data_IF_440722548259
#
_entry.id   IF_440722548259
#
_cell.length_a   1.000
_cell.length_b   1.000
_cell.length_c   1.000
_cell.angle_alpha   90.00
_cell.angle_beta   90.00
_cell.angle_gamma   90.00
#
_symmetry.space_group_name_H-M   'P 1'
#
loop_
_entity.id
_entity.type
_entity.pdbx_description
1 polymer ?
#
# COMPACT_ATOMS: atom_id res chain seq x y z
N UNK A 1 38.19 64.99 -58.81
CA UNK A 1 37.58 65.22 -57.61
C UNK A 1 35.89 64.83 -57.33
N UNK A 2 35.30 65.24 -58.56
CA UNK A 2 33.66 64.62 -58.45
C UNK A 2 33.49 63.38 -58.69
N UNK A 3 34.02 62.60 -59.80
CA UNK A 3 33.56 61.23 -59.46
C UNK A 3 34.24 60.43 -58.49
N UNK A 4 35.46 61.02 -57.45
CA UNK A 4 35.82 59.93 -56.30
C UNK A 4 34.98 60.41 -55.28
N UNK A 5 34.08 61.25 -55.27
CA UNK A 5 32.94 61.51 -54.41
C UNK A 5 31.74 60.88 -54.45
N UNK A 6 31.78 60.65 -55.26
CA UNK A 6 30.56 59.98 -55.92
C UNK A 6 30.89 58.31 -55.68
N UNK A 7 32.14 57.99 -55.42
CA UNK A 7 32.37 56.66 -55.19
C UNK A 7 32.47 56.65 -53.85
N UNK A 8 33.09 57.05 -53.09
CA UNK A 8 33.26 57.18 -51.87
C UNK A 8 31.70 57.21 -51.14
N UNK A 9 30.48 58.19 -51.61
CA UNK A 9 29.21 58.15 -51.12
C UNK A 9 28.46 56.72 -51.40
N UNK A 10 28.86 55.77 -52.70
CA UNK A 10 28.30 54.88 -52.48
C UNK A 10 29.03 53.45 -52.08
N UNK A 11 30.03 53.55 -51.72
CA UNK A 11 31.29 52.86 -50.76
C UNK A 11 30.27 53.07 -49.28
N UNK A 12 30.09 54.03 -48.68
CA UNK A 12 29.44 54.74 -47.37
C UNK A 12 28.01 53.84 -46.95
N UNK A 13 27.38 54.10 -48.46
CA UNK A 13 25.57 53.50 -48.52
C UNK A 13 25.64 51.95 -48.49
N UNK A 14 26.66 51.05 -48.91
CA UNK A 14 26.82 49.83 -49.19
C UNK A 14 27.52 48.98 -47.81
N UNK A 15 28.29 50.36 -46.96
CA UNK A 15 28.74 49.68 -45.58
C UNK A 15 27.71 49.65 -44.85
N UNK A 16 26.63 51.35 -44.63
CA UNK A 16 25.57 51.64 -44.02
C UNK A 16 24.90 50.20 -44.27
N UNK A 17 24.39 50.23 -45.09
CA UNK A 17 22.96 48.83 -45.34
C UNK A 17 23.81 47.44 -44.49
N UNK A 18 25.01 47.10 -44.86
CA UNK A 18 25.81 46.14 -44.39
C UNK A 18 25.76 45.60 -43.09
N UNK A 19 26.03 47.01 -42.68
CA UNK A 19 26.14 47.53 -41.25
C UNK A 19 24.45 47.11 -40.45
N UNK A 20 23.72 47.91 -40.66
CA UNK A 20 21.91 47.77 -40.71
C UNK A 20 22.06 46.35 -40.82
N UNK A 21 21.78 45.34 -41.90
CA UNK A 21 21.49 44.05 -41.80
C UNK A 21 22.13 43.04 -40.67
N UNK A 22 23.45 43.93 -40.22
CA UNK A 22 24.23 42.67 -38.99
C UNK A 22 23.43 43.39 -38.02
N UNK A 23 23.02 44.96 -37.42
CA UNK A 23 22.40 44.86 -36.46
C UNK A 23 20.84 44.14 -36.35
N UNK A 24 20.21 43.87 -37.50
CA UNK A 24 19.15 43.67 -37.21
C UNK A 24 19.08 42.23 -37.05
N UNK A 25 20.31 41.13 -37.66
CA UNK A 25 20.86 39.44 -37.27
C UNK A 25 20.62 39.47 -35.86
N UNK A 26 21.79 40.55 -35.07
CA UNK A 26 21.93 40.49 -33.78
C UNK A 26 20.88 41.33 -32.94
N UNK A 27 19.95 41.65 -33.19
CA UNK A 27 18.73 41.64 -32.49
C UNK A 27 18.02 40.67 -32.33
N UNK A 28 17.19 39.70 -33.75
CA UNK A 28 17.06 38.47 -34.02
C UNK A 28 17.70 37.54 -33.02
N UNK A 29 18.84 37.06 -33.07
CA UNK A 29 20.04 36.24 -32.24
C UNK A 29 19.54 36.43 -30.64
N UNK A 30 19.59 37.91 -30.12
CA UNK A 30 19.30 38.26 -28.88
C UNK A 30 17.71 37.76 -28.60
N UNK A 31 16.99 38.40 -29.35
CA UNK A 31 15.81 37.79 -28.97
C UNK A 31 15.41 36.44 -28.84
N UNK A 32 15.93 35.24 -30.11
CA UNK A 32 16.00 33.73 -29.96
C UNK A 32 16.58 33.17 -28.30
N UNK A 33 17.68 33.97 -28.42
CA UNK A 33 18.61 33.31 -27.02
C UNK A 33 17.62 34.21 -25.40
N UNK A 34 17.23 35.33 -25.26
CA UNK A 34 16.07 35.76 -24.89
C UNK A 34 14.97 34.86 -24.58
N UNK A 35 14.28 34.28 -25.45
CA UNK A 35 13.04 32.91 -25.60
C UNK A 35 13.67 32.14 -24.88
N UNK A 36 14.96 31.38 -25.31
CA UNK A 36 15.06 30.02 -24.91
C UNK A 36 15.97 30.14 -23.42
N UNK A 37 15.98 31.23 -23.07
CA UNK A 37 16.72 31.35 -21.52
C UNK A 37 15.79 31.41 -20.79
N UNK A 38 14.45 32.11 -21.34
CA UNK A 38 13.17 31.76 -20.52
C UNK A 38 12.44 30.41 -20.37
N UNK A 39 12.75 30.06 -21.72
CA UNK A 39 12.23 28.55 -21.99
C UNK A 39 12.47 27.52 -20.46
N UNK A 40 14.13 27.22 -20.66
CA UNK A 40 14.88 27.06 -19.86
C UNK A 40 15.03 27.36 -18.68
N UNK A 41 14.63 28.38 -18.17
CA UNK A 41 13.70 28.51 -16.73
C UNK A 41 13.08 28.51 -16.09
N UNK A 42 11.97 28.34 -17.42
CA UNK A 42 10.03 27.30 -16.98
C UNK A 42 10.55 25.79 -16.37
N UNK A 43 11.50 25.34 -17.53
CA UNK A 43 12.03 24.09 -17.62
C UNK A 43 12.40 23.65 -16.20
N UNK A 44 13.55 24.42 -15.68
CA UNK A 44 14.25 24.45 -14.55
C UNK A 44 12.84 24.30 -13.63
N UNK A 45 12.27 24.96 -13.46
CA UNK A 45 11.02 25.52 -12.38
C UNK A 45 10.67 24.12 -12.13
N UNK A 46 9.71 23.62 -13.16
CA UNK A 46 8.92 22.69 -13.44
C UNK A 46 9.51 21.22 -13.11
N UNK A 47 10.92 20.68 -13.58
CA UNK A 47 11.50 20.05 -12.77
C UNK A 47 11.61 19.94 -11.71
N UNK A 48 12.11 21.14 -10.97
CA UNK A 48 12.16 21.28 -9.56
C UNK A 48 10.83 21.04 -8.69
N UNK A 49 10.12 21.55 -9.06
CA UNK A 49 8.41 21.52 -8.81
C UNK A 49 7.82 19.89 -8.47
N UNK A 50 8.79 19.36 -10.01
CA UNK A 50 8.15 17.31 -9.78
C UNK A 50 8.63 16.96 -8.83
N UNK A 51 10.47 17.12 -8.71
CA UNK A 51 11.24 16.48 -7.66
C UNK A 51 10.66 16.64 -6.34
N UNK A 52 10.39 17.83 -6.21
CA UNK A 52 9.94 18.07 -4.36
C UNK A 52 8.37 17.38 -4.30
N UNK A 53 7.52 17.35 -5.28
CA UNK A 53 6.50 16.46 -5.19
C UNK A 53 6.66 15.16 -5.28
N UNK A 54 7.68 14.21 -5.74
CA UNK A 54 7.94 12.98 -5.99
C UNK A 54 8.60 13.00 -4.61
N UNK A 55 9.57 13.49 -3.95
CA UNK A 55 10.25 13.23 -3.08
C UNK A 55 9.36 13.37 -1.88
N UNK A 56 8.13 14.51 -1.40
CA UNK A 56 7.19 14.23 -0.76
C UNK A 56 6.56 13.23 -0.53
N UNK A 57 6.21 12.45 -2.13
CA UNK A 57 5.30 10.99 -2.31
C UNK A 57 5.71 9.64 -1.73
N UNK A 58 7.42 9.89 -2.05
CA UNK A 58 8.23 9.20 -1.09
C UNK A 58 8.14 9.10 0.25
N UNK A 59 8.32 10.31 0.74
CA UNK A 59 8.33 10.24 2.68
C UNK A 59 7.12 9.50 2.90
N UNK A 60 6.18 10.12 2.29
CA UNK A 60 4.42 9.78 2.76
C UNK A 60 4.60 8.32 2.50
N UNK A 61 5.21 7.62 1.72
CA UNK A 61 4.93 6.41 1.72
C UNK A 61 6.03 5.52 2.26
N UNK A 62 6.98 6.01 2.97
CA UNK A 62 7.66 5.31 3.67
C UNK A 62 7.68 5.39 4.94
N UNK A 63 6.59 6.75 5.43
CA UNK A 63 5.97 6.75 6.65
C UNK A 63 5.18 5.56 6.74
N UNK A 64 4.23 5.64 5.84
CA UNK A 64 2.87 4.67 5.99
C UNK A 64 3.96 3.41 6.17
N UNK A 65 4.68 2.98 5.33
CA UNK A 65 5.44 1.31 5.20
C UNK A 65 6.22 1.11 6.82
N UNK A 66 6.78 1.99 7.75
CA UNK A 66 7.28 2.08 8.83
C UNK A 66 6.01 1.92 9.91
N UNK A 67 4.78 2.39 9.22
CA UNK A 67 3.67 2.37 10.08
C UNK A 67 3.00 1.14 10.26
N UNK A 68 2.89 0.09 8.77
CA UNK A 68 2.53 -0.62 9.02
C UNK A 68 3.50 -1.86 9.38
N UNK A 69 5.10 -1.77 9.60
CA UNK A 69 5.60 -2.22 10.14
C UNK A 69 5.68 -1.84 11.64
N UNK A 70 5.51 -1.37 12.23
CA UNK A 70 5.31 -1.19 13.59
C UNK A 70 4.03 -1.55 14.22
N UNK A 71 2.75 -1.70 12.76
CA UNK A 71 1.56 -1.96 13.37
C UNK A 71 1.77 -4.03 13.11
N UNK A 72 2.64 -4.24 12.48
CA UNK A 72 2.58 -6.11 12.14
C UNK A 72 3.40 -6.28 13.52
N UNK A 73 4.30 -5.45 14.27
CA UNK A 73 4.78 -5.97 15.74
C UNK A 73 3.81 -6.06 17.18
N UNK A 74 2.88 -5.07 16.67
CA UNK A 74 1.90 -4.99 18.05
C UNK A 74 1.00 -6.28 18.36
N UNK A 75 0.50 -7.16 17.11
CA UNK A 75 -0.10 -8.39 17.12
C UNK A 75 0.44 -9.28 18.15
N UNK A 76 1.86 -9.10 17.54
CA UNK A 76 2.97 -10.22 18.22
C UNK A 76 2.72 -10.21 19.48
N UNK A 77 2.60 -8.89 20.30
CA UNK A 77 2.52 -8.36 21.73
C UNK A 77 1.10 -8.83 22.88
N UNK A 78 0.33 -8.31 21.60
CA UNK A 78 -1.46 -8.52 21.60
C UNK A 78 -1.57 -10.05 22.13
N UNK A 79 -0.97 -10.75 21.14
CA UNK A 79 -0.97 -12.49 21.14
C UNK A 79 -0.34 -13.20 22.37
N UNK A 80 0.90 -12.57 22.60
CA UNK A 80 1.68 -13.08 23.64
C UNK A 80 1.22 -12.82 24.55
N UNK A 81 0.43 -11.49 24.93
CA UNK A 81 -0.32 -11.13 26.12
C UNK A 81 -1.74 -12.27 26.21
N UNK A 82 -2.24 -13.04 25.58
CA UNK A 82 -3.73 -13.61 25.07
C UNK A 82 -3.45 -15.35 25.32
N UNK A 83 -2.07 -15.06 24.88
CA UNK A 83 -1.58 -16.96 25.20
C UNK A 83 -1.75 -17.49 26.98
N UNK A 84 -2.15 -16.50 27.54
CA UNK A 84 -2.35 -17.12 29.15
C UNK A 84 -3.48 -17.66 29.38
N UNK A 85 -4.60 -17.62 28.32
CA UNK A 85 -5.40 -17.92 28.78
C UNK A 85 -5.52 -19.77 28.33
N UNK A 86 -6.41 -20.43 29.49
CA UNK A 86 -6.37 -21.97 29.35
C UNK A 86 -7.75 -22.61 28.84
N UNK A 87 -7.82 -22.01 27.45
CA UNK A 87 -9.09 -22.71 26.27
C UNK A 87 -8.47 -24.10 25.62
N UNK A 88 -9.20 -24.57 25.79
CA UNK A 88 -8.94 -25.98 25.45
C UNK A 88 -9.78 -26.98 24.21
N UNK A 89 -10.85 -26.33 24.29
CA UNK A 89 -12.18 -27.13 23.44
C UNK A 89 -12.18 -27.03 22.37
N UNK A 90 -11.01 -26.32 21.16
CA UNK A 90 -11.30 -26.35 19.72
C UNK A 90 -9.69 -26.98 19.47
N UNK A 91 -8.80 -27.54 20.12
CA UNK A 91 -7.75 -28.04 19.80
C UNK A 91 -7.52 -28.99 18.54
N UNK A 92 -8.50 -30.48 19.04
CA UNK A 92 -8.36 -30.87 18.32
C UNK A 92 -8.89 -31.03 16.85
N UNK A 93 -9.79 -29.97 16.39
CA UNK A 93 -10.33 -29.35 15.27
C UNK A 93 -8.82 -29.05 14.60
N UNK A 94 -7.77 -28.42 14.83
CA UNK A 94 -6.66 -28.18 14.38
C UNK A 94 -5.93 -29.30 14.03
N UNK A 95 -5.89 -30.42 14.96
CA UNK A 95 -5.37 -32.03 14.74
C UNK A 95 -5.75 -32.29 13.52
N UNK A 96 -7.05 -32.35 13.25
CA UNK A 96 -7.92 -33.20 11.73
C UNK A 96 -7.82 -32.58 10.44
N UNK A 97 -7.14 -31.28 10.61
CA UNK A 97 -6.52 -30.28 9.02
C UNK A 97 -7.94 -30.62 8.19
N UNK A 98 -9.49 -30.33 8.91
CA UNK A 98 -10.36 -30.05 8.07
C UNK A 98 -11.00 -28.63 8.40
N UNK A 99 -10.73 -27.15 8.99
CA UNK A 99 -11.31 -26.66 9.39
C UNK A 99 -11.81 -25.87 7.99
N UNK A 100 -13.12 -25.53 8.74
CA UNK A 100 -14.40 -24.20 7.77
C UNK A 100 -13.29 -23.04 7.18
N UNK A 101 -13.87 -22.97 5.89
CA UNK A 101 -13.53 -21.75 5.49
C UNK A 101 -14.05 -20.59 6.09
N UNK A 102 -13.69 -19.44 6.40
CA UNK A 102 -14.26 -18.37 7.00
C UNK A 102 -14.82 -17.50 6.48
N UNK A 103 -15.13 -17.58 4.99
CA UNK A 103 -15.70 -16.95 3.94
C UNK A 103 -15.23 -17.36 2.67
N UNK A 104 -16.67 -17.31 1.69
CA UNK A 104 -16.37 -17.89 0.62
C UNK A 104 -15.86 -16.88 -0.29
N UNK A 105 -14.97 -17.24 -1.36
CA UNK A 105 -14.31 -16.04 -1.99
C UNK A 105 -12.83 -16.29 -2.66
N UNK A 106 -12.46 -15.82 -3.16
CA UNK A 106 -11.53 -16.18 -4.24
C UNK A 106 -9.75 -15.75 -3.43
N UNK A 107 -8.89 -16.70 -3.15
CA UNK A 107 -7.73 -16.33 -2.50
C UNK A 107 -6.84 -15.38 -3.36
N UNK A 108 -6.86 -14.27 -3.10
CA UNK A 108 -5.89 -12.88 -3.43
C UNK A 108 -4.64 -12.72 -3.06
N UNK A 109 -4.43 -13.09 -1.80
CA UNK A 109 -3.18 -12.86 -0.82
C UNK A 109 -2.78 -14.41 -0.55
N UNK A 110 -1.58 -14.58 -0.67
CA UNK A 110 -0.84 -16.07 -0.56
C UNK A 110 -0.39 -15.88 1.07
N UNK A 111 -0.36 -16.43 1.94
CA UNK A 111 0.61 -16.60 3.02
C UNK A 111 1.83 -17.00 2.46
N UNK A 112 3.06 -15.85 3.59
CA UNK A 112 4.29 -16.19 2.82
C UNK A 112 5.28 -14.87 2.45
N UNK A 113 6.45 -14.40 1.81
CA UNK A 113 6.94 -14.02 1.19
C UNK A 113 6.03 -13.16 -0.44
N UNK A 114 6.02 -12.35 -0.61
CA UNK A 114 5.20 -11.91 -1.88
C UNK A 114 6.90 -10.28 -2.42
N UNK A 115 7.39 -10.86 -3.29
CA UNK A 115 8.21 -10.09 -3.89
C UNK A 115 7.59 -9.39 -5.43
N UNK A 116 7.45 -8.47 -4.51
CA UNK A 116 7.25 -7.09 -6.17
C UNK A 116 8.37 -7.03 -7.14
N UNK A 117 8.03 -7.83 -8.15
CA UNK A 117 9.23 -7.86 -9.19
C UNK A 117 9.37 -6.33 -9.71
N UNK A 118 8.58 -5.58 -9.82
CA UNK A 118 8.12 -4.15 -10.03
C UNK A 118 9.21 -3.09 -9.31
N UNK A 119 9.31 -3.55 -8.04
CA UNK A 119 9.76 -2.22 -7.63
C UNK A 119 10.76 -2.81 -6.17
N UNK A 120 11.13 -4.41 -6.48
CA UNK A 120 12.48 -5.09 -5.94
C UNK A 120 12.38 -4.98 -4.47
N UNK A 121 10.87 -5.16 -4.10
CA UNK A 121 10.58 -4.88 -2.46
C UNK A 121 9.72 -6.62 -2.29
N UNK A 122 10.09 -6.65 -1.06
CA UNK A 122 9.51 -7.98 -0.27
C UNK A 122 8.62 -7.49 0.98
N UNK A 123 7.30 -8.51 0.57
CA UNK A 123 6.17 -7.87 1.83
C UNK A 123 6.10 -9.14 2.35
N UNK A 124 5.78 -9.39 3.47
CA UNK A 124 5.47 -10.75 4.04
C UNK A 124 4.09 -10.65 4.72
N UNK A 125 3.51 -11.77 4.20
CA UNK A 125 2.15 -11.60 4.29
C UNK A 125 2.14 -12.76 5.57
N UNK A 126 1.27 -12.99 6.35
CA UNK A 126 1.36 -13.32 7.80
C UNK A 126 0.02 -14.34 7.70
N UNK A 127 -0.75 -14.41 7.20
CA UNK A 127 -2.07 -14.66 6.76
C UNK A 127 -2.86 -15.19 5.27
N UNK A 128 -3.94 -15.23 5.19
CA UNK A 128 -4.03 -15.11 3.13
C UNK A 128 -5.33 -13.84 3.46
N UNK A 129 -5.08 -13.32 1.97
CA UNK A 129 -6.16 -12.58 1.93
C UNK A 129 -7.55 -13.21 0.82
N UNK A 130 -8.58 -12.96 1.22
CA UNK A 130 -9.69 -13.80 0.64
C UNK A 130 -10.63 -12.87 0.25
N UNK A 131 -10.88 -12.37 -1.66
CA UNK A 131 -11.58 -11.42 -1.91
C UNK A 131 -12.74 -11.77 -1.87
N UNK A 132 -14.23 -11.39 -1.13
CA UNK A 132 -15.44 -11.15 -0.98
C UNK A 132 -16.10 -9.91 -1.15
N UNK A 133 -17.76 -10.36 -1.31
CA UNK A 133 -18.03 -8.63 -1.81
C UNK A 133 -18.17 -7.92 -0.30
N UNK A 134 -18.26 -7.14 -0.07
CA UNK A 134 -18.67 -5.89 0.86
C UNK A 134 -19.89 -6.85 1.64
N UNK A 135 -19.69 -6.89 3.11
CA UNK A 135 -20.58 -6.94 4.22
C UNK A 135 -21.08 -8.98 4.04
N UNK A 136 -19.94 -9.66 3.12
CA UNK A 136 -20.02 -11.05 3.26
C UNK A 136 -19.74 -11.56 4.98
N UNK A 137 -20.81 -12.43 5.32
CA UNK A 137 -20.40 -13.08 6.43
C UNK A 137 -19.07 -14.19 6.42
N UNK A 138 -18.68 -13.68 7.94
CA UNK A 138 -17.37 -14.31 8.48
C UNK A 138 -17.60 -15.60 9.36
N UNK A 139 -16.73 -16.28 9.23
CA UNK A 139 -17.47 -17.17 10.71
C UNK A 139 -16.58 -17.79 10.95
N UNK A 140 -16.35 -17.92 12.08
CA UNK A 140 -15.89 -18.96 13.07
C UNK A 140 -15.62 -20.20 12.71
N UNK A 141 -13.46 -20.46 12.47
CA UNK A 141 -13.16 -21.48 11.87
C UNK A 141 -13.45 -23.24 12.61
N UNK A 142 -13.79 -22.69 13.79
CA UNK A 142 -13.48 -23.78 15.19
C UNK A 142 -14.17 -23.15 16.09
N UNK A 143 -14.53 -24.28 17.42
CA UNK A 143 -15.28 -23.76 18.61
C UNK A 143 -13.65 -22.73 19.35
N UNK A 144 -13.99 -21.60 19.92
CA UNK A 144 -13.20 -20.77 20.57
C UNK A 144 -13.87 -19.63 21.54
N UNK A 145 -12.46 -19.10 22.33
CA UNK A 145 -13.48 -17.85 22.92
C UNK A 145 -12.62 -16.73 22.13
N UNK A 146 -13.74 -15.69 21.69
CA UNK A 146 -12.77 -14.26 21.55
C UNK A 146 -12.14 -13.52 22.63
N UNK A 147 -11.25 -13.57 22.07
CA UNK A 147 -9.97 -12.46 22.71
C UNK A 147 -9.69 -11.01 22.35
N UNK A 148 -9.88 -10.55 21.59
CA UNK A 148 -9.86 -9.29 21.04
C UNK A 148 -11.45 -9.08 19.53
N UNK A 149 -12.13 -8.19 20.08
CA UNK A 149 -12.97 -7.50 19.22
C UNK A 149 -13.22 -6.22 19.11
N UNK A 150 -12.29 -5.37 18.63
CA UNK A 150 -11.95 -3.91 18.25
C UNK A 150 -11.28 -3.53 17.13
N UNK A 151 -11.06 -2.16 16.69
CA UNK A 151 -9.84 -1.43 15.26
C UNK A 151 -8.71 -1.96 16.04
N UNK A 152 -7.84 -1.79 15.18
CA UNK A 152 -6.23 -2.27 15.10
C UNK A 152 -5.87 -1.46 13.88
N UNK A 153 -4.64 -0.98 14.31
CA UNK A 153 -3.75 0.10 13.18
C UNK A 153 -3.06 -1.28 12.34
N UNK A 154 -3.47 -0.61 11.03
CA UNK A 154 -3.25 -1.82 10.20
C UNK A 154 -4.38 -2.80 9.62
N UNK A 155 -4.60 -3.66 10.65
CA UNK A 155 -5.99 -4.39 10.61
C UNK A 155 -6.91 -4.24 10.06
N UNK A 156 -7.66 -2.48 10.64
CA UNK A 156 -8.70 -1.99 10.95
C UNK A 156 -9.29 -2.89 11.74
N UNK A 157 -10.92 -2.91 11.82
CA UNK A 157 -11.86 -4.11 12.32
C UNK A 157 -11.60 -5.58 12.26
N UNK A 158 -10.93 -6.09 13.65
CA UNK A 158 -10.49 -7.43 13.72
C UNK A 158 -10.88 -8.14 14.85
N UNK A 159 -10.88 -9.21 14.97
CA UNK A 159 -11.31 -10.47 15.71
C UNK A 159 -10.05 -11.23 15.55
N UNK A 160 -9.76 -11.69 16.62
CA UNK A 160 -9.27 -12.84 17.49
C UNK A 160 -9.62 -13.71 18.53
N UNK A 161 -10.09 -14.84 18.11
CA UNK A 161 -10.04 -16.49 18.84
C UNK A 161 -9.52 -17.20 18.82
N UNK A 162 -9.54 -17.93 20.29
CA UNK A 162 -8.35 -18.43 20.99
C UNK A 162 -9.09 -19.55 21.00
N UNK A 163 -8.60 -20.65 20.26
CA UNK A 163 -9.30 -22.24 20.19
C UNK A 163 -8.40 -23.15 21.03
N UNK A 164 -7.69 -22.76 21.88
CA UNK A 164 -6.53 -23.55 23.07
C UNK A 164 -6.08 -24.23 22.18
N UNK A 165 -4.66 -25.08 22.92
CA UNK A 165 -3.81 -25.73 21.91
C UNK A 165 -2.77 -25.19 21.71
N UNK A 166 -2.91 -23.44 22.11
CA UNK A 166 -1.85 -22.59 21.15
C UNK A 166 -2.11 -22.48 19.77
N UNK A 167 -3.50 -22.52 19.70
CA UNK A 167 -3.69 -22.47 18.13
C UNK A 167 -5.10 -20.38 18.65
N UNK A 168 -4.41 -19.96 17.57
CA UNK A 168 -5.89 -18.86 17.83
C UNK A 168 -5.81 -18.26 16.32
N UNK A 169 -7.20 -18.00 15.91
CA UNK A 169 -7.47 -17.46 14.66
C UNK A 169 -7.78 -15.80 14.25
N UNK A 170 -6.95 -15.42 12.97
CA UNK A 170 -7.47 -13.71 13.47
C UNK A 170 -7.94 -13.29 12.20
N UNK A 171 -8.91 -12.41 12.09
CA UNK A 171 -10.07 -12.06 11.10
C UNK A 171 -9.75 -10.22 11.00
N UNK A 172 -9.18 -9.78 9.83
CA UNK A 172 -9.30 -8.80 9.84
C UNK A 172 -9.76 -7.94 8.47
N UNK A 173 -10.19 -6.60 8.47
CA UNK A 173 -10.36 -5.82 7.35
C UNK A 173 -11.99 -5.99 7.64
N UNK A 174 -12.48 -6.18 8.61
CA UNK A 174 -14.07 -6.32 8.78
C UNK A 174 -14.75 -5.19 8.76
N UNK A 175 -15.92 -5.21 7.89
CA UNK A 175 -17.21 -3.59 8.13
C UNK A 175 -17.66 -3.67 8.87
N UNK A 176 -17.67 -4.72 10.02
CA UNK A 176 -18.65 -4.68 11.26
C UNK A 176 -17.98 -6.00 11.92
N UNK A 177 -17.94 -5.81 13.50
CA UNK A 177 -17.59 -7.14 14.33
C UNK A 177 -18.99 -7.56 14.92
N UNK A 178 -19.24 -8.81 14.94
CA UNK A 178 -20.97 -9.44 15.78
C UNK A 178 -20.33 -10.28 16.58
N UNK A 179 -19.67 -9.92 17.09
CA UNK A 179 -18.49 -10.49 18.85
C UNK A 179 -18.34 -9.95 19.59
N UNK A 180 -18.22 -9.67 20.97
CA UNK A 180 -17.30 -9.58 21.70
C UNK A 180 -16.42 -10.11 22.77
N UNK A 181 -15.48 -9.61 23.59
CA UNK A 181 -14.42 -9.92 23.98
C UNK A 181 -14.94 -10.48 25.19
N UNK A 182 -14.75 -11.95 25.12
CA UNK A 182 -14.98 -13.12 26.39
C UNK A 182 -16.10 -13.91 25.60
N UNK A 183 -17.01 -14.14 24.55
CA UNK A 183 -17.70 -14.59 23.80
C UNK A 183 -17.34 -15.93 23.60
N UNK A 184 -17.65 -17.04 23.79
CA UNK A 184 -17.88 -18.22 23.34
C UNK A 184 -18.62 -18.65 22.17
N UNK A 185 -18.05 -18.45 21.06
CA UNK A 185 -18.29 -19.28 19.78
C UNK A 185 -18.12 -20.57 18.88
N UNK A 186 -19.04 -21.07 18.53
CA UNK A 186 -18.40 -22.29 17.62
C UNK A 186 -18.52 -22.11 16.23
N UNK A 187 -18.06 -23.73 15.66
CA UNK A 187 -18.07 -23.57 14.39
C UNK A 187 -18.56 -23.10 13.30
N UNK A 188 -18.50 -22.07 12.57
CA UNK A 188 -19.42 -21.68 11.77
C UNK A 188 -20.42 -20.26 12.29
N UNK A 189 -20.34 -20.10 13.25
CA UNK A 189 -21.17 -18.32 14.30
C UNK A 189 -20.18 -17.27 13.61
N UNK A 190 -21.27 -16.31 12.87
CA UNK A 190 -20.98 -15.23 12.36
C UNK A 190 -19.72 -14.10 13.59
N UNK A 191 -18.65 -14.21 13.04
CA UNK A 191 -17.57 -13.20 14.06
C UNK A 191 -17.83 -11.81 13.07
N UNK A 192 -18.71 -11.61 12.20
CA UNK A 192 -18.42 -9.68 11.43
C UNK A 192 -18.31 -9.78 9.99
N UNK A 193 -18.21 -9.09 9.64
CA UNK A 193 -18.57 -9.01 7.56
C UNK A 193 -17.67 -8.74 7.13
N UNK A 194 -16.88 -9.11 6.09
CA UNK A 194 -16.16 -8.76 4.92
C UNK A 194 -16.16 -7.11 4.96
N UNK A 195 -15.03 -6.73 4.60
CA UNK A 195 -14.69 -5.03 4.70
C UNK A 195 -13.79 -4.44 4.17
N UNK A 196 -13.05 -3.12 4.16
CA UNK A 196 -12.44 -2.58 3.51
C UNK A 196 -11.44 -1.48 3.97
N UNK A 197 -11.86 -2.17 5.78
CA UNK A 197 -10.60 -1.18 6.92
C UNK A 197 -9.98 -1.34 6.82
N UNK A 198 -9.17 -0.62 7.34
CA UNK A 198 -7.48 -0.39 7.70
C UNK A 198 -6.67 -0.44 6.16
N UNK A 199 -5.72 -1.29 6.16
CA UNK A 199 -4.63 -1.00 4.91
C UNK A 199 -5.33 -1.27 3.12
N UNK A 200 -6.39 -2.04 3.32
CA UNK A 200 -6.65 -1.99 1.95
C UNK A 200 -7.50 -1.64 1.04
N UNK A 201 -7.70 -1.19 -0.08
CA UNK A 201 -8.55 -0.65 -0.76
C UNK A 201 -9.34 -1.09 -1.41
N UNK A 202 -9.49 -2.36 -1.70
CA UNK A 202 -10.60 -3.54 -1.82
C UNK A 202 -11.34 -4.54 -1.01
N UNK A 203 -12.47 -4.51 -0.58
CA UNK A 203 -13.04 -5.46 0.07
C UNK A 203 -12.31 -6.99 0.15
N UNK A 204 -11.81 -7.11 1.31
CA UNK A 204 -11.12 -8.57 1.81
C UNK A 204 -10.83 -8.99 2.97
N UNK A 205 -11.02 -10.25 3.22
CA UNK A 205 -10.79 -10.60 4.59
C UNK A 205 -9.34 -11.01 4.78
N UNK A 206 -8.67 -10.54 5.19
CA UNK A 206 -6.94 -10.92 6.26
C UNK A 206 -7.54 -12.02 7.26
N UNK A 207 -7.03 -13.25 7.16
CA UNK A 207 -7.21 -14.58 7.74
C UNK A 207 -5.74 -14.67 8.01
N UNK A 208 -5.69 -15.09 9.49
CA UNK A 208 -4.33 -15.77 9.93
C UNK A 208 -5.10 -17.19 10.79
N UNK A 209 -4.13 -18.09 10.58
CA UNK A 209 -3.82 -18.91 12.02
C UNK A 209 -2.75 -18.55 12.78
N UNK A 210 -2.47 -18.90 13.69
CA UNK A 210 -1.05 -18.89 14.76
C UNK A 210 -1.35 -19.61 15.37
N UNK A 211 0.21 -20.59 15.31
CA UNK A 211 0.65 -21.44 16.62
C UNK A 211 1.71 -21.28 17.01
N UNK A 212 0.99 -21.46 18.92
CA UNK A 212 2.37 -20.78 19.88
C UNK A 212 2.91 -19.30 19.59
N UNK A 213 1.74 -18.31 19.10
CA UNK A 213 1.90 -16.79 18.85
C UNK A 213 2.92 -17.01 17.04
N UNK A 214 2.85 -18.07 16.28
CA UNK A 214 3.85 -17.74 15.25
C UNK A 214 2.72 -17.89 14.31
N UNK A 215 2.83 -17.42 12.95
CA UNK A 215 1.63 -17.07 11.66
C UNK A 215 2.61 -18.72 11.17
N UNK A 216 1.26 -19.44 11.11
CA UNK A 216 1.37 -20.50 10.24
C UNK A 216 0.53 -20.45 8.77
N UNK A 217 0.74 -20.94 7.74
CA UNK A 217 -0.08 -20.86 6.13
C UNK A 217 -1.81 -21.12 6.91
N UNK A 218 -2.19 -20.59 6.36
CA UNK A 218 -3.69 -21.42 6.99
C UNK A 218 -4.23 -22.33 5.71
N UNK A 219 -3.72 -22.15 4.78
CA UNK A 219 -4.25 -23.34 3.45
C UNK A 219 -3.94 -25.06 3.96
N UNK A 220 -3.17 -24.85 5.25
CA UNK A 220 -2.79 -25.81 5.47
C UNK A 220 -3.51 -26.88 6.57
N UNK A 221 -4.83 -26.28 7.00
CA UNK A 221 -5.51 -26.25 7.86
C UNK A 221 -6.83 -26.35 7.92
N UNK A 222 -7.32 -25.28 6.44
CA UNK A 222 -8.42 -25.18 5.89
C UNK A 222 -8.62 -26.70 4.88
N UNK A 223 -10.21 -26.86 4.56
CA UNK A 223 -10.95 -28.26 3.95
C UNK A 223 -10.47 -27.79 3.18
N UNK A 224 -11.57 -28.62 1.97
CA UNK A 224 -11.53 -27.95 0.57
C UNK A 224 -12.77 -26.75 0.35
N UNK A 225 -12.52 -25.58 -0.05
CA UNK A 225 -13.31 -24.41 -0.35
C UNK A 225 -15.01 -25.16 -1.10
#
# INVERSE_FOLDING_TARGET
MVQEILYLKKRLEEQSNSLQEKLRGLEEIRKEAEQEEKNLREQKQGKQRFLKDVSSQREKAERLAQEIKRAQRHPEKLIATIQKTKYTKGEDYFKKKKLLWPVKGKVVGRYGLKRDEKYGTATKNNGIDIAAPLGTVVKAIAPGKVVYASHFLGYGKMVIVDHGGNYISLYAHLSSIAVEVGQEVVKGDMVGLVGDTGSVEEPVLHFEIRKSGKPVNPLKYLGKP
#
